data_IF_678282225869
#
_entry.id   IF_678282225869
#
_cell.length_a   1.000
_cell.length_b   1.000
_cell.length_c   1.000
_cell.angle_alpha   90.00
_cell.angle_beta   90.00
_cell.angle_gamma   90.00
#
_symmetry.space_group_name_H-M   'P 1'
#
loop_
_entity.id
_entity.type
_entity.pdbx_description
1 polymer ?
#
# COMPACT_ATOMS: atom_id res chain seq x y z
N UNK A 1 18.10 -3.56 -2.96
CA UNK A 1 18.19 -2.02 -2.94
C UNK A 1 17.47 -1.41 -4.19
N UNK A 2 16.86 -2.23 -5.14
CA UNK A 2 16.28 -1.71 -6.25
C UNK A 2 14.98 -1.47 -6.20
N UNK A 3 14.20 -2.29 -4.94
CA UNK A 3 12.31 -2.19 -5.15
C UNK A 3 12.17 -1.14 -4.51
N UNK A 4 12.82 -0.51 -3.59
CA UNK A 4 12.30 0.92 -2.65
C UNK A 4 12.47 2.56 -3.90
N UNK A 5 13.32 2.44 -5.15
CA UNK A 5 13.59 3.19 -5.78
C UNK A 5 12.26 3.01 -6.80
N UNK A 6 11.64 2.20 -6.96
CA UNK A 6 10.29 2.12 -7.70
C UNK A 6 9.30 3.11 -7.83
N UNK A 7 8.67 3.51 -8.80
CA UNK A 7 7.20 4.06 -8.87
C UNK A 7 6.30 3.15 -7.98
N UNK A 8 5.36 3.85 -6.96
CA UNK A 8 4.58 3.24 -6.39
C UNK A 8 3.38 2.16 -7.49
N UNK A 9 2.86 2.97 -8.66
CA UNK A 9 2.47 2.18 -9.95
C UNK A 9 3.38 1.35 -10.31
N UNK A 10 4.53 1.15 -10.94
CA UNK A 10 5.24 -0.41 -11.36
C UNK A 10 5.09 -1.08 -9.91
N UNK A 11 5.31 -0.73 -8.75
CA UNK A 11 5.18 -1.98 -7.71
C UNK A 11 4.12 -2.55 -7.64
N UNK A 12 3.24 -2.21 -7.58
CA UNK A 12 1.85 -2.47 -7.73
C UNK A 12 1.50 -3.40 -8.78
N UNK A 13 1.65 -2.77 -10.17
CA UNK A 13 1.65 -3.17 -11.50
C UNK A 13 2.48 -4.66 -11.51
N UNK A 14 3.97 -4.76 -10.78
CA UNK A 14 5.01 -6.33 -10.47
C UNK A 14 4.10 -7.07 -9.57
N UNK A 15 3.28 -6.81 -8.50
CA UNK A 15 2.48 -7.03 -7.73
C UNK A 15 1.36 -8.04 -8.19
N UNK A 16 0.75 -7.58 -8.72
CA UNK A 16 -0.87 -7.90 -9.26
C UNK A 16 -0.61 -8.56 -10.33
N UNK A 17 0.67 -8.53 -11.55
CA UNK A 17 1.01 -9.38 -12.19
C UNK A 17 1.85 -10.91 -11.83
N UNK A 18 2.56 -10.43 -10.95
CA UNK A 18 2.86 -12.05 -9.77
C UNK A 18 1.61 -12.72 -9.23
N UNK A 19 0.83 -12.14 -9.19
CA UNK A 19 -0.22 -13.14 -8.04
C UNK A 19 -1.23 -13.46 -9.70
N UNK A 20 -1.46 -12.60 -10.83
CA UNK A 20 -1.95 -13.08 -12.00
C UNK A 20 -1.52 -14.24 -12.44
N UNK A 21 -0.13 -14.33 -12.41
CA UNK A 21 0.57 -15.40 -13.33
C UNK A 21 0.54 -16.72 -12.34
N UNK A 22 0.87 -16.27 -10.98
CA UNK A 22 0.62 -17.48 -10.38
C UNK A 22 -0.66 -18.54 -10.43
N UNK A 23 -1.59 -17.14 -10.30
CA UNK A 23 -3.69 -17.78 -10.57
C UNK A 23 -3.31 -18.41 -12.16
N UNK A 24 -3.00 -18.20 -13.22
CA UNK A 24 -2.76 -18.73 -14.45
C UNK A 24 -1.70 -20.16 -14.09
N UNK A 25 -0.30 -20.17 -13.63
CA UNK A 25 -0.28 -21.57 -13.03
C UNK A 25 -0.65 -22.24 -12.24
N UNK A 26 -1.16 -22.30 -11.66
CA UNK A 26 -2.20 -23.14 -10.72
C UNK A 26 -3.27 -23.52 -11.72
N UNK A 27 -3.86 -22.63 -12.42
CA UNK A 27 -4.30 -23.09 -13.67
C UNK A 27 -4.06 -23.91 -14.04
N UNK A 28 -3.23 -23.89 -15.01
CA UNK A 28 -2.36 -24.79 -16.01
C UNK A 28 -1.57 -25.96 -15.12
N UNK A 29 -1.12 -26.16 -13.82
CA UNK A 29 -0.68 -27.36 -13.25
C UNK A 29 -2.19 -28.12 -12.42
N UNK A 30 -3.37 -27.46 -12.86
CA UNK A 30 -4.76 -28.17 -12.02
C UNK A 30 -5.30 -28.79 -13.78
N UNK A 31 -5.37 -28.21 -14.76
CA UNK A 31 -5.12 -28.74 -16.47
C UNK A 31 -4.68 -30.13 -15.96
N UNK A 32 -3.12 -30.09 -16.15
CA UNK A 32 -2.08 -31.01 -16.52
C UNK A 32 -2.41 -32.48 -15.47
N UNK A 33 -3.18 -32.20 -14.26
CA UNK A 33 -3.29 -33.29 -13.16
C UNK A 33 -4.71 -34.10 -13.61
N UNK A 34 -5.41 -33.20 -14.13
CA UNK A 34 -6.63 -32.95 -14.39
C UNK A 34 -6.77 -34.29 -15.66
N UNK A 35 -5.76 -34.37 -16.40
CA UNK A 35 -5.29 -34.77 -17.88
C UNK A 35 -4.56 -36.28 -17.52
N UNK A 36 -3.56 -36.01 -16.50
CA UNK A 36 -3.08 -37.51 -15.78
C UNK A 36 -4.34 -38.58 -15.18
N UNK A 37 -5.41 -37.56 -14.53
CA UNK A 37 -6.55 -38.87 -13.72
C UNK A 37 -7.50 -39.21 -15.11
N UNK A 38 -7.42 -38.39 -16.23
CA UNK A 38 -8.45 -38.35 -17.17
C UNK A 38 -7.95 -39.79 -18.04
N UNK A 39 -6.60 -39.80 -18.33
CA UNK A 39 -5.61 -40.83 -19.02
C UNK A 39 -5.57 -42.23 -18.04
N UNK A 40 -5.46 -42.09 -17.00
CA UNK A 40 -5.98 -43.07 -16.14
C UNK A 40 -7.14 -44.03 -15.96
N UNK A 41 -8.20 -42.52 -16.05
CA UNK A 41 -9.63 -43.66 -16.28
C UNK A 41 -10.14 -44.26 -17.59
N UNK A 42 -9.20 -43.66 -18.75
CA UNK A 42 -9.29 -43.98 -19.77
C UNK A 42 -8.86 -45.54 -19.67
N UNK A 43 -7.47 -45.60 -19.01
CA UNK A 43 -7.04 -47.05 -18.99
C UNK A 43 -7.62 -48.19 -18.03
N UNK A 44 -8.49 -47.29 -16.96
CA UNK A 44 -9.25 -48.33 -16.41
C UNK A 44 -10.50 -48.80 -17.07
N UNK A 45 -11.37 -48.01 -17.84
CA UNK A 45 -12.38 -48.19 -18.94
C UNK A 45 -12.19 -49.27 -19.59
N UNK A 46 -10.93 -49.23 -20.08
CA UNK A 46 -10.90 -50.31 -20.96
C UNK A 46 -9.91 -51.67 -20.29
N UNK A 47 -9.53 -51.48 -18.87
CA UNK A 47 -9.55 -52.82 -18.08
C UNK A 47 -10.91 -53.43 -17.99
N UNK A 48 -11.79 -52.38 -17.64
CA UNK A 48 -13.24 -52.92 -17.12
C UNK A 48 -14.09 -53.62 -18.34
N UNK A 49 -13.71 -52.98 -19.29
CA UNK A 49 -14.41 -54.06 -20.78
C UNK A 49 -14.13 -55.05 -20.76
N UNK A 50 -12.36 -55.38 -20.26
CA UNK A 50 -11.72 -56.64 -20.84
C UNK A 50 -12.62 -57.51 -19.66
N UNK A 51 -12.52 -56.91 -18.37
CA UNK A 51 -13.25 -57.44 -17.42
C UNK A 51 -14.78 -58.71 -17.66
N UNK A 52 -15.68 -57.35 -18.25
CA UNK A 52 -16.71 -57.89 -18.52
C UNK A 52 -16.86 -58.88 -19.90
N UNK A 53 -16.42 -58.77 -20.90
CA UNK A 53 -16.04 -59.91 -21.88
C UNK A 53 -16.11 -60.80 -21.88
N UNK A 54 -14.37 -61.15 -20.57
CA UNK A 54 -14.12 -62.68 -20.26
C UNK A 54 -15.01 -63.07 -19.17
N UNK A 55 -15.67 -62.24 -17.97
CA UNK A 55 -17.24 -62.72 -17.25
C UNK A 55 -18.40 -63.25 -18.13
N UNK A 56 -18.74 -62.69 -19.09
CA UNK A 56 -19.44 -63.12 -20.10
C UNK A 56 -20.04 -64.18 -20.85
N UNK A 57 -17.76 -64.53 -21.29
CA UNK A 57 -17.20 -65.68 -21.61
C UNK A 57 -17.48 -66.59 -20.95
N UNK A 58 -17.09 -66.49 -19.86
CA UNK A 58 -17.15 -67.51 -18.63
C UNK A 58 -18.43 -67.85 -17.94
N UNK A 59 -19.39 -67.25 -18.01
CA UNK A 59 -21.23 -67.62 -17.67
C UNK A 59 -21.62 -68.02 -19.07
N UNK A 60 -21.50 -67.90 -20.12
CA UNK A 60 -21.61 -68.14 -21.35
C UNK A 60 -21.20 -69.78 -21.51
N UNK A 61 -19.66 -70.55 -21.15
CA UNK A 61 -19.41 -71.26 -21.12
C UNK A 61 -19.59 -72.66 -20.12
N UNK A 62 -19.93 -72.03 -19.28
CA UNK A 62 -20.44 -72.83 -18.44
C UNK A 62 -22.32 -72.63 -18.51
N UNK A 63 -23.02 -72.04 -19.12
CA UNK A 63 -24.06 -72.25 -19.24
C UNK A 63 -24.65 -73.18 -20.87
N UNK A 64 -23.20 -73.42 -21.93
CA UNK A 64 -23.29 -73.59 -22.59
C UNK A 64 -22.40 -75.26 -22.19
N UNK A 65 -22.11 -75.78 -21.53
CA UNK A 65 -22.10 -77.24 -20.55
C UNK A 65 -23.13 -77.82 -20.11
N UNK A 66 -24.06 -77.01 -19.28
CA UNK A 66 -24.79 -77.48 -18.77
C UNK A 66 -25.62 -77.95 -19.74
N UNK A 67 -26.33 -77.36 -21.19
CA UNK A 67 -27.13 -78.17 -22.04
C UNK A 67 -26.37 -78.70 -22.75
N UNK A 68 -24.97 -79.36 -22.91
CA UNK A 68 -24.57 -80.43 -22.97
C UNK A 68 -24.68 -81.29 -22.35
N UNK A 69 -24.39 -81.03 -20.89
CA UNK A 69 -24.91 -82.15 -20.13
C UNK A 69 -26.42 -82.87 -20.01
N UNK A 70 -27.44 -81.53 -20.52
CA UNK A 70 -28.89 -81.87 -20.47
C UNK A 70 -28.96 -82.27 -21.91
N UNK A 71 -28.54 -82.42 -22.67
CA UNK A 71 -28.37 -82.90 -24.43
C UNK A 71 -28.17 -84.25 -24.24
N UNK A 72 -26.86 -84.42 -22.95
CA UNK A 72 -26.74 -85.94 -23.51
C UNK A 72 -27.88 -86.92 -22.15
N UNK A 73 -28.52 -86.26 -21.42
CA UNK A 73 -29.84 -86.80 -20.86
C UNK A 73 -31.54 -86.85 -22.05
N UNK A 74 -31.21 -86.31 -22.46
CA UNK A 74 -32.49 -86.32 -23.47
C UNK A 74 -33.28 -87.63 -24.04
N UNK A 75 -33.93 -87.93 -24.08
CA UNK A 75 -34.62 -89.13 -24.94
C UNK A 75 -35.74 -88.89 -26.06
N UNK A 76 -36.31 -87.21 -26.03
CA UNK A 76 -37.03 -86.54 -26.71
C UNK A 76 -36.54 -85.95 -28.41
N UNK A 77 -36.59 -86.55 -29.40
CA UNK A 77 -35.75 -86.17 -30.08
C UNK A 77 -35.90 -84.62 -30.45
N UNK A 78 -37.11 -83.88 -30.31
CA UNK A 78 -37.58 -82.47 -29.97
C UNK A 78 -36.69 -82.04 -28.72
N UNK A 79 -36.72 -82.56 -28.00
CA UNK A 79 -35.57 -81.50 -27.23
C UNK A 79 -33.91 -81.83 -27.50
N UNK A 80 -34.16 -82.65 -27.77
CA UNK A 80 -32.67 -82.99 -28.25
C UNK A 80 -32.05 -81.71 -29.29
N UNK A 81 -33.28 -81.62 -30.53
CA UNK A 81 -32.92 -80.60 -31.58
C UNK A 81 -33.02 -79.12 -31.20
N UNK A 82 -33.68 -79.06 -30.25
CA UNK A 82 -33.78 -77.73 -29.33
C UNK A 82 -32.85 -77.13 -28.68
N UNK A 83 -31.57 -78.31 -27.80
CA UNK A 83 -31.03 -78.02 -26.91
C UNK A 83 -29.57 -78.17 -27.97
N UNK A 84 -29.38 -78.82 -29.07
CA UNK A 84 -28.90 -78.93 -30.05
C UNK A 84 -28.75 -77.40 -30.45
N UNK A 85 -29.57 -76.81 -30.76
CA UNK A 85 -30.15 -75.27 -31.72
C UNK A 85 -29.23 -74.17 -30.48
N UNK A 86 -29.94 -74.45 -29.44
CA UNK A 86 -29.16 -73.28 -28.35
C UNK A 86 -27.47 -73.71 -27.96
N UNK A 87 -27.43 -74.76 -27.74
CA UNK A 87 -25.75 -75.04 -27.82
C UNK A 87 -25.10 -74.12 -28.88
N UNK A 88 -25.68 -74.23 -30.13
CA UNK A 88 -25.03 -73.57 -31.61
C UNK A 88 -25.26 -72.07 -31.20
N UNK A 89 -26.01 -71.62 -31.19
CA UNK A 89 -26.36 -70.11 -30.95
C UNK A 89 -25.07 -69.24 -29.45
N UNK A 90 -25.31 -70.49 -28.70
CA UNK A 90 -24.16 -69.82 -27.40
C UNK A 90 -22.86 -69.77 -27.53
N UNK A 91 -22.81 -71.01 -28.77
CA UNK A 91 -21.12 -71.35 -29.00
C UNK A 91 -20.66 -69.85 -30.43
N UNK A 92 -21.88 -69.54 -31.27
CA UNK A 92 -21.82 -68.15 -31.76
C UNK A 92 -21.66 -67.02 -30.88
N UNK A 93 -22.76 -67.08 -30.27
CA UNK A 93 -22.42 -65.88 -28.59
C UNK A 93 -21.20 -65.71 -28.18
N UNK A 94 -20.48 -66.70 -27.77
CA UNK A 94 -19.14 -67.19 -27.07
C UNK A 94 -18.06 -66.87 -28.06
N UNK A 95 -17.87 -67.15 -28.88
CA UNK A 95 -16.73 -66.81 -30.40
C UNK A 95 -17.15 -65.40 -30.70
N UNK A 96 -17.87 -64.90 -30.55
CA UNK A 96 -18.44 -63.33 -31.04
C UNK A 96 -17.34 -62.57 -29.87
N UNK A 97 -17.72 -62.96 -28.65
CA UNK A 97 -17.18 -62.20 -27.58
C UNK A 97 -15.93 -62.30 -27.52
N UNK A 98 -15.40 -63.54 -27.92
CA UNK A 98 -13.51 -64.35 -28.13
C UNK A 98 -12.86 -63.08 -28.85
N UNK A 99 -13.64 -63.05 -29.99
CA UNK A 99 -13.31 -61.98 -31.23
C UNK A 99 -13.04 -60.54 -30.64
N UNK A 100 -14.36 -60.22 -29.87
CA UNK A 100 -14.00 -58.51 -29.34
C UNK A 100 -13.18 -59.03 -28.37
N UNK A 101 -12.86 -59.55 -27.79
CA UNK A 101 -11.46 -59.64 -26.78
C UNK A 101 -10.48 -59.84 -26.61
N UNK A 102 -9.91 -60.60 -27.69
CA UNK A 102 -8.73 -60.62 -28.73
C UNK A 102 -8.24 -59.81 -29.20
N UNK A 103 -8.47 -58.53 -30.01
CA UNK A 103 -7.33 -57.62 -30.34
C UNK A 103 -7.90 -56.62 -28.65
N UNK A 104 -8.14 -56.67 -27.86
CA UNK A 104 -8.07 -55.88 -26.48
C UNK A 104 -7.21 -56.16 -25.44
N UNK A 105 -6.96 -57.32 -25.91
CA UNK A 105 -5.88 -58.39 -25.08
C UNK A 105 -4.36 -57.92 -25.31
N UNK A 106 -3.84 -56.93 -24.62
CA UNK A 106 -2.35 -56.57 -25.34
C UNK A 106 -1.11 -57.37 -24.58
N UNK A 107 -1.55 -57.40 -23.26
CA UNK A 107 -0.45 -58.07 -21.88
C UNK A 107 0.19 -59.17 -22.83
N UNK A 108 1.22 -59.68 -22.50
CA UNK A 108 2.35 -61.00 -23.07
C UNK A 108 1.33 -62.19 -22.26
N UNK A 109 1.72 -61.67 -21.42
CA UNK A 109 -0.03 -63.07 -20.34
C UNK A 109 -0.86 -63.34 -20.89
N UNK A 110 -1.24 -62.04 -21.09
CA UNK A 110 -2.98 -62.31 -21.04
C UNK A 110 -2.91 -62.95 -22.69
N UNK A 111 -2.31 -62.61 -23.69
CA UNK A 111 -2.15 -63.44 -24.95
C UNK A 111 -1.62 -64.94 -24.67
N UNK A 112 -0.73 -65.00 -24.16
CA UNK A 112 -0.34 -66.50 -23.49
C UNK A 112 -1.63 -67.54 -22.88
N UNK A 113 -2.20 -66.77 -22.22
CA UNK A 113 -3.46 -67.39 -21.20
C UNK A 113 -4.73 -67.32 -22.48
N UNK A 114 -4.72 -66.39 -23.33
CA UNK A 114 -5.84 -66.87 -24.73
C UNK A 114 -5.39 -68.04 -25.61
N UNK A 115 -4.30 -67.98 -25.96
CA UNK A 115 -3.49 -69.03 -26.57
C UNK A 115 -4.21 -70.28 -26.09
N UNK A 116 -3.29 -70.62 -24.88
CA UNK A 116 -3.55 -71.77 -23.94
C UNK A 116 -5.06 -72.40 -23.68
N UNK A 117 -6.25 -71.42 -23.59
CA UNK A 117 -7.20 -71.32 -23.16
C UNK A 117 -8.01 -71.87 -24.72
N UNK A 118 -7.44 -71.37 -26.06
CA UNK A 118 -7.97 -72.22 -27.29
C UNK A 118 -7.37 -73.34 -27.65
N UNK A 119 -6.61 -74.11 -27.07
CA UNK A 119 -6.12 -75.06 -27.21
C UNK A 119 -6.68 -76.02 -26.38
N UNK A 120 -6.90 -75.89 -24.83
CA UNK A 120 -7.86 -76.27 -24.10
C UNK A 120 -9.43 -76.75 -24.69
N UNK A 121 -10.19 -75.72 -25.12
CA UNK A 121 -11.41 -75.51 -25.78
C UNK A 121 -11.31 -76.19 -26.89
N UNK A 122 -10.32 -76.95 -27.88
CA UNK A 122 -9.94 -77.67 -29.03
C UNK A 122 -10.43 -78.76 -28.33
N UNK A 123 -10.09 -79.34 -27.65
CA UNK A 123 -9.64 -80.60 -26.81
C UNK A 123 -11.32 -80.70 -26.48
N UNK A 124 -11.64 -79.99 -25.61
CA UNK A 124 -13.00 -80.18 -25.33
C UNK A 124 -13.97 -80.32 -26.71
N UNK A 125 -13.99 -79.54 -26.94
CA UNK A 125 -14.99 -79.51 -28.39
C UNK A 125 -14.63 -80.88 -29.42
N UNK A 126 -13.52 -81.57 -29.00
CA UNK A 126 -13.53 -82.83 -30.19
C UNK A 126 -14.02 -83.46 -28.97
N UNK A 127 -13.52 -84.15 -28.01
CA UNK A 127 -14.09 -84.77 -27.04
C UNK A 127 -15.67 -84.89 -26.67
N UNK A 128 -16.38 -83.53 -26.64
CA UNK A 128 -17.96 -83.42 -26.74
C UNK A 128 -18.22 -83.85 -28.10
N UNK A 129 -17.74 -83.75 -29.18
CA UNK A 129 -18.23 -83.97 -30.70
C UNK A 129 -18.59 -85.69 -30.60
N UNK A 130 -17.03 -86.44 -29.95
CA UNK A 130 -17.00 -87.61 -30.05
C UNK A 130 -18.05 -88.20 -28.86
N UNK A 131 -18.34 -87.93 -27.80
CA UNK A 131 -19.38 -88.25 -26.78
C UNK A 131 -20.96 -88.28 -27.43
N UNK A 132 -21.15 -86.97 -28.27
CA UNK A 132 -22.04 -87.05 -28.83
C UNK A 132 -22.25 -87.98 -30.19
N UNK A 133 -21.30 -88.50 -31.01
CA UNK A 133 -21.44 -89.18 -31.76
C UNK A 133 -21.31 -90.87 -31.49
N UNK A 134 -20.81 -90.90 -30.33
CA UNK A 134 -21.24 -91.97 -29.26
C UNK A 134 -22.44 -92.16 -28.86
N UNK A 135 -23.28 -91.16 -28.39
CA UNK A 135 -24.59 -91.46 -27.77
C UNK A 135 -25.50 -91.53 -28.73
N UNK A 136 -25.40 -90.82 -29.85
CA UNK A 136 -26.50 -91.08 -31.28
C UNK A 136 -25.69 -92.26 -32.16
N UNK A 137 -25.10 -93.39 -31.50
CA UNK A 137 -24.75 -94.65 -32.00
C UNK A 137 -25.72 -95.74 -31.69
N UNK A 138 -26.62 -96.22 -32.09
CA UNK A 138 -27.78 -97.28 -31.24
C UNK A 138 -26.33 -98.72 -30.80
N UNK A 139 -25.21 -98.85 -31.69
CA UNK A 139 -24.80 -100.17 -31.32
C UNK A 139 -23.60 -99.49 -30.18
N UNK A 140 -23.69 -98.19 -29.54
CA UNK A 140 -22.54 -97.95 -28.25
C UNK A 140 -23.10 -99.46 -26.93
N UNK A 141 -21.35 -99.44 -26.47
CA UNK A 141 -21.29 -99.64 -25.44
C UNK A 141 -21.53 -99.11 -24.34
N UNK A 142 -22.28 -99.16 -23.69
CA UNK A 142 -22.27 -98.14 -22.72
C UNK A 142 -21.24 -98.30 -21.22
N UNK A 143 -20.36 -98.96 -20.92
CA UNK A 143 -19.16 -98.53 -20.01
C UNK A 143 -18.42 -97.96 -21.09
N UNK A 144 -18.22 -98.86 -22.42
CA UNK A 144 -16.54 -97.60 -23.14
C UNK A 144 -17.51 -95.94 -22.78
N UNK A 145 -18.87 -95.88 -23.22
CA UNK A 145 -19.56 -94.66 -23.48
C UNK A 145 -19.25 -93.43 -22.11
N UNK A 146 -19.71 -94.53 -20.91
CA UNK A 146 -19.74 -93.78 -19.67
C UNK A 146 -18.03 -93.61 -19.13
N UNK A 147 -17.34 -94.42 -19.71
CA UNK A 147 -15.51 -94.14 -19.27
C UNK A 147 -15.18 -92.91 -19.80
N UNK A 148 -15.52 -92.91 -21.55
CA UNK A 148 -14.96 -92.06 -22.42
C UNK A 148 -15.65 -90.68 -21.36
N UNK A 149 -16.98 -90.04 -21.07
CA UNK A 149 -17.16 -88.94 -20.39
C UNK A 149 -16.45 -88.62 -19.29
N UNK A 150 -16.63 -89.46 -18.39
CA UNK A 150 -15.72 -89.71 -16.70
C UNK A 150 -14.35 -89.34 -17.06
N UNK A 151 -13.54 -90.05 -18.10
CA UNK A 151 -11.88 -89.90 -18.24
C UNK A 151 -11.40 -89.14 -19.39
N UNK A 152 -12.31 -88.29 -20.05
CA UNK A 152 -11.82 -87.75 -21.46
C UNK A 152 -12.72 -86.08 -21.08
N UNK A 153 -14.41 -86.78 -21.60
CA UNK A 153 -14.57 -85.42 -21.60
C UNK A 153 -14.88 -84.33 -20.49
N UNK A 154 -15.16 -84.83 -19.31
CA UNK A 154 -15.42 -84.19 -18.16
C UNK A 154 -14.31 -83.17 -17.54
N UNK A 155 -13.12 -83.93 -17.86
CA UNK A 155 -11.56 -83.35 -17.49
C UNK A 155 -11.20 -82.23 -18.29
N UNK A 156 -11.72 -82.75 -19.72
CA UNK A 156 -11.53 -81.70 -20.35
C UNK A 156 -12.49 -80.29 -20.73
N UNK A 157 -13.76 -80.55 -20.06
CA UNK A 157 -14.64 -79.37 -20.14
C UNK A 157 -13.49 -78.88 -18.44
N UNK A 158 -13.49 -79.40 -17.37
CA UNK A 158 -13.09 -78.60 -16.28
C UNK A 158 -11.41 -77.75 -16.77
N UNK A 159 -10.75 -78.28 -17.23
CA UNK A 159 -9.47 -77.67 -17.85
C UNK A 159 -9.64 -77.07 -18.37
N UNK A 160 -10.69 -76.60 -19.75
CA UNK A 160 -11.17 -75.30 -20.30
C UNK A 160 -12.02 -74.48 -19.35
N UNK A 161 -13.12 -74.54 -18.64
CA UNK A 161 -13.10 -73.80 -17.63
C UNK A 161 -12.45 -73.23 -16.87
N UNK A 162 -11.55 -73.84 -16.02
CA UNK A 162 -10.31 -73.46 -15.21
C UNK A 162 -9.83 -72.19 -16.02
N UNK A 163 -9.80 -72.48 -17.46
CA UNK A 163 -8.61 -71.54 -18.20
C UNK A 163 -9.21 -70.04 -18.73
N UNK A 164 -10.60 -70.23 -18.87
CA UNK A 164 -11.28 -69.66 -18.59
C UNK A 164 -11.70 -68.22 -17.28
N UNK A 165 -11.56 -68.88 -16.50
CA UNK A 165 -11.43 -68.53 -15.14
C UNK A 165 -10.32 -68.02 -14.85
N UNK A 166 -9.13 -68.56 -14.86
CA UNK A 166 -7.39 -67.51 -15.11
C UNK A 166 -7.50 -66.51 -15.97
N UNK A 167 -8.21 -66.14 -17.05
CA UNK A 167 -8.48 -65.52 -18.05
C UNK A 167 -9.09 -64.12 -17.35
N UNK A 168 -10.35 -64.68 -16.64
CA UNK A 168 -10.87 -63.56 -16.39
C UNK A 168 -10.29 -62.87 -14.71
N UNK A 169 -9.25 -63.91 -14.01
CA UNK A 169 -8.78 -63.38 -12.33
C UNK A 169 -7.64 -62.50 -13.35
N UNK A 170 -7.00 -62.72 -14.18
CA UNK A 170 -6.12 -62.18 -14.81
C UNK A 170 -6.40 -60.74 -15.55
N UNK A 171 -7.41 -60.82 -16.24
CA UNK A 171 -8.18 -59.18 -17.04
C UNK A 171 -8.77 -58.44 -14.96
N UNK A 172 -9.19 -59.18 -14.09
CA UNK A 172 -9.87 -58.66 -12.89
C UNK A 172 -7.96 -57.99 -11.54
N UNK A 173 -7.29 -58.41 -11.92
CA UNK A 173 -6.38 -57.87 -11.32
C UNK A 173 -5.49 -56.70 -12.30
N UNK A 174 -5.31 -56.56 -13.50
CA UNK A 174 -5.65 -55.65 -13.72
C UNK A 174 -6.29 -54.69 -14.05
N UNK A 175 -7.36 -54.68 -14.19
CA UNK A 175 -8.74 -53.52 -13.72
C UNK A 175 -8.11 -53.28 -12.53
N UNK A 176 -7.75 -53.97 -11.60
CA UNK A 176 -7.64 -53.35 -9.90
C UNK A 176 -6.18 -52.78 -9.96
N UNK A 177 -5.44 -53.05 -10.71
CA UNK A 177 -3.99 -52.01 -10.70
C UNK A 177 -4.62 -51.03 -11.26
N UNK A 178 -4.78 -51.08 -12.82
CA UNK A 178 -5.29 -49.46 -13.06
C UNK A 178 -6.48 -48.57 -12.57
N UNK A 179 -7.44 -49.43 -11.52
CA UNK A 179 -7.88 -48.38 -10.48
C UNK A 179 -6.87 -47.95 -9.64
N UNK A 180 -6.26 -48.54 -8.99
CA UNK A 180 -4.61 -47.86 -7.92
C UNK A 180 -4.27 -47.19 -8.82
N UNK A 181 -3.96 -47.14 -10.20
CA UNK A 181 -3.23 -45.74 -10.89
C UNK A 181 -4.45 -44.46 -10.83
N UNK A 182 -5.57 -44.66 -10.95
CA UNK A 182 -6.03 -43.58 -10.55
C UNK A 182 -6.07 -43.08 -9.38
N UNK A 183 -6.20 -43.95 -8.47
CA UNK A 183 -6.55 -43.73 -7.11
C UNK A 183 -5.22 -42.70 -6.77
N UNK A 184 -4.12 -43.67 -7.48
CA UNK A 184 -2.74 -42.84 -6.39
C UNK A 184 -2.79 -41.18 -7.93
N UNK A 185 -3.41 -41.51 -8.66
CA UNK A 185 -3.00 -39.80 -9.60
C UNK A 185 -3.69 -39.09 -9.05
N UNK A 186 -5.09 -39.44 -8.76
CA UNK A 186 -5.75 -38.52 -7.84
C UNK A 186 -5.02 -37.83 -6.74
N UNK A 187 -5.05 -38.99 -6.02
CA UNK A 187 -4.37 -38.38 -4.46
C UNK A 187 -3.11 -37.73 -4.18
N UNK A 188 -2.30 -38.06 -5.41
CA UNK A 188 -0.78 -37.27 -5.95
C UNK A 188 -1.02 -36.02 -6.19
N UNK A 189 -2.20 -35.61 -7.01
CA UNK A 189 -2.56 -34.75 -8.05
C UNK A 189 -3.21 -33.25 -6.69
N UNK A 190 -3.75 -34.06 -5.91
CA UNK A 190 -4.78 -33.28 -5.02
C UNK A 190 -3.50 -32.59 -3.97
N UNK A 191 -2.72 -33.56 -3.44
CA UNK A 191 -1.41 -33.08 -2.41
C UNK A 191 -0.52 -32.09 -3.31
N UNK A 192 -0.09 -32.07 -4.73
CA UNK A 192 0.81 -31.51 -5.12
C UNK A 192 -0.23 -29.81 -5.08
N UNK A 193 -1.39 -29.96 -5.70
CA UNK A 193 -2.42 -28.97 -5.79
C UNK A 193 -2.11 -28.06 -4.30
N UNK A 194 -2.40 -28.73 -3.68
CA UNK A 194 -2.56 -28.54 -1.89
C UNK A 194 -1.14 -27.62 -1.59
N UNK A 195 0.02 -27.99 -2.00
CA UNK A 195 1.50 -27.42 -1.66
C UNK A 195 1.43 -26.20 -2.77
N UNK A 196 0.95 -26.41 -3.93
CA UNK A 196 1.06 -25.36 -4.76
C UNK A 196 0.72 -23.76 -4.35
N UNK A 197 -0.89 -24.60 -3.75
CA UNK A 197 -1.73 -23.44 -3.18
C UNK A 197 -1.33 -23.00 -2.16
N UNK A 198 -0.61 -23.30 -0.86
CA UNK A 198 -0.52 -23.09 0.20
C UNK A 198 0.91 -22.14 -0.20
N UNK A 199 1.80 -22.37 -1.29
CA UNK A 199 2.63 -21.92 -1.67
C UNK A 199 2.50 -20.12 -2.11
N UNK A 200 1.55 -20.70 -3.13
CA UNK A 200 0.73 -19.65 -3.64
C UNK A 200 0.15 -18.25 -2.59
N UNK A 201 -0.56 -19.09 -1.88
CA UNK A 201 -0.96 -17.99 -0.13
C UNK A 201 0.24 -17.37 0.46
N UNK A 202 1.17 -18.22 0.22
CA UNK A 202 2.22 -17.48 1.33
C UNK A 202 3.27 -16.38 0.50
N UNK A 203 3.19 -16.68 -0.70
CA UNK A 203 4.18 -16.17 -1.75
C UNK A 203 3.47 -13.97 -1.76
N UNK A 204 1.51 -14.67 -1.68
CA UNK A 204 0.78 -13.80 -1.90
C UNK A 204 0.44 -13.02 -0.44
N UNK A 205 0.77 -13.64 0.53
CA UNK A 205 0.64 -12.31 1.67
C UNK A 205 2.20 -12.04 1.65
N UNK A 206 3.23 -12.49 1.45
CA UNK A 206 4.38 -11.87 1.30
C UNK A 206 4.59 -10.79 0.79
N UNK A 207 3.98 -10.90 -0.60
CA UNK A 207 4.02 -9.75 -1.81
C UNK A 207 3.01 -8.64 -1.07
N UNK A 208 2.12 -8.84 -0.51
CA UNK A 208 1.07 -7.92 -0.15
C UNK A 208 1.56 -7.29 1.14
N UNK A 209 2.18 -7.98 2.22
CA UNK A 209 3.00 -7.32 3.17
C UNK A 209 3.72 -6.59 2.81
N UNK A 210 4.65 -6.69 2.13
CA UNK A 210 5.65 -6.05 1.63
C UNK A 210 5.63 -4.56 1.27
N UNK A 211 4.82 -4.93 0.32
CA UNK A 211 4.08 -3.20 -0.82
C UNK A 211 3.13 -2.58 -0.02
N UNK A 212 2.58 -3.24 0.86
CA UNK A 212 1.91 -2.34 2.56
C UNK A 212 2.86 -1.35 3.12
N UNK A 213 3.84 -2.35 3.73
CA UNK A 213 5.07 -2.22 4.35
C UNK A 213 5.55 -0.86 3.57
N UNK A 214 6.08 -1.35 2.16
CA UNK A 214 6.72 -0.51 1.62
C UNK A 214 6.56 0.98 1.39
N UNK A 215 4.82 1.28 1.46
CA UNK A 215 3.43 2.23 1.11
C UNK A 215 3.53 2.89 2.45
N UNK A 216 3.01 2.74 3.17
CA UNK A 216 2.60 2.96 4.44
C UNK A 216 3.69 3.36 5.32
N UNK A 217 4.53 3.27 5.39
CA UNK A 217 5.96 3.32 6.09
C UNK A 217 6.44 4.99 6.06
N UNK A 218 6.57 4.94 4.65
CA UNK A 218 6.93 6.21 4.08
C UNK A 218 5.81 7.45 4.35
N UNK A 219 4.95 6.83 4.06
CA UNK A 219 3.28 8.10 4.24
C UNK A 219 3.00 8.53 5.57
N UNK A 220 3.55 7.26 6.86
CA UNK A 220 3.07 7.54 8.44
C UNK A 220 4.86 8.89 8.64
N UNK A 221 5.92 8.75 7.87
CA UNK A 221 6.66 9.35 8.41
C UNK A 221 6.63 11.14 7.65
N UNK A 222 5.90 10.95 6.30
CA UNK A 222 5.61 12.43 6.10
C UNK A 222 3.98 12.85 6.09
N UNK A 223 3.00 12.04 6.83
CA UNK A 223 2.40 12.60 8.08
C UNK A 223 2.81 13.25 8.97
N UNK A 224 4.13 12.28 9.69
CA UNK A 224 4.48 13.20 10.99
C UNK A 224 5.51 14.61 10.69
N UNK A 225 5.95 14.53 9.79
CA UNK A 225 6.30 15.99 9.53
C UNK A 225 5.55 17.12 9.13
N UNK A 226 4.39 16.92 8.61
CA UNK A 226 3.43 17.61 8.40
C UNK A 226 2.79 18.30 9.76
N UNK A 227 2.75 17.48 10.64
CA UNK A 227 2.24 17.43 11.77
C UNK A 227 3.17 18.28 12.59
N UNK A 228 4.39 17.97 12.96
CA UNK A 228 5.50 18.81 13.41
C UNK A 228 5.42 20.49 12.82
N UNK A 229 5.75 20.47 11.56
CA UNK A 229 5.55 21.61 11.00
C UNK A 229 4.33 22.66 11.52
N UNK A 230 2.65 21.92 11.02
CA UNK A 230 1.76 22.16 11.59
C UNK A 230 1.95 22.50 12.97
N UNK A 231 2.79 22.14 14.46
CA UNK A 231 2.58 22.46 15.61
C UNK A 231 3.65 23.95 15.66
N UNK A 232 3.86 24.27 14.59
CA UNK A 232 5.18 25.77 14.56
C UNK A 232 6.52 24.98 15.14
N UNK A 233 7.16 23.15 15.40
CA UNK A 233 8.16 22.67 15.40
C UNK A 233 9.10 22.75 13.71
N UNK A 234 9.97 23.73 13.38
CA UNK A 234 10.88 23.43 12.30
C UNK A 234 12.07 22.87 12.83
N UNK A 235 12.30 22.41 14.11
CA UNK A 235 13.86 22.22 14.24
C UNK A 235 14.05 20.69 13.58
N UNK A 236 12.79 19.88 13.04
CA UNK A 236 13.22 18.38 12.60
C UNK A 236 13.51 18.33 11.37
N UNK A 237 14.78 17.56 11.38
CA UNK A 237 15.65 17.53 10.27
C UNK A 237 14.98 16.16 9.34
N UNK A 238 14.01 16.84 7.76
CA UNK A 238 13.58 16.15 6.94
C UNK A 238 13.98 15.39 6.16
N UNK A 239 14.27 14.24 6.14
CA UNK A 239 15.28 13.01 5.76
C UNK A 239 14.73 12.76 4.13
N UNK A 240 15.52 12.61 3.15
CA UNK A 240 14.52 11.88 1.69
C UNK A 240 15.39 10.52 1.71
N UNK A 241 15.20 9.63 1.74
CA UNK A 241 15.65 8.19 1.08
C UNK A 241 14.95 7.17 0.70
N UNK A 242 14.21 8.06 -0.32
CA UNK A 242 13.51 7.38 -1.76
C UNK A 242 13.53 7.89 -3.17
N UNK A 243 13.51 7.39 -4.22
CA UNK A 243 13.04 8.47 -5.51
C UNK A 243 11.82 7.89 -6.23
N UNK A 244 11.05 7.71 -5.03
CA UNK A 244 9.87 7.58 -5.53
C UNK A 244 9.15 8.29 -5.27
N UNK A 245 7.56 8.31 -5.92
CA UNK A 245 6.42 9.24 -5.48
C UNK A 245 6.43 9.28 -3.64
N UNK A 246 6.89 8.45 -2.81
CA UNK A 246 6.82 8.93 -1.13
C UNK A 246 8.01 9.47 -1.46
N UNK A 247 9.15 9.79 -1.64
CA UNK A 247 10.59 10.57 -1.74
C UNK A 247 10.59 11.87 -2.26
N UNK A 248 9.20 11.98 -3.00
CA UNK A 248 9.15 12.94 -4.06
C UNK A 248 8.58 14.27 -2.85
N UNK A 249 7.14 13.73 -2.33
CA UNK A 249 6.61 14.04 -1.38
C UNK A 249 7.19 14.46 0.20
N UNK A 250 8.27 13.33 0.33
CA UNK A 250 9.58 14.03 1.38
C UNK A 250 9.97 15.21 0.95
N UNK A 251 10.46 15.16 -0.30
CA UNK A 251 11.33 16.53 -0.66
C UNK A 251 10.73 17.41 -0.80
N UNK A 252 8.90 17.68 -1.34
CA UNK A 252 8.62 18.66 -0.87
C UNK A 252 8.21 19.34 0.32
N UNK A 253 7.64 18.57 1.19
CA UNK A 253 7.45 18.57 2.75
C UNK A 253 9.51 19.50 3.03
N UNK A 254 10.04 18.64 2.66
CA UNK A 254 12.01 19.75 3.30
C UNK A 254 11.54 20.72 2.70
N UNK A 255 11.32 20.90 1.31
CA UNK A 255 11.42 21.99 1.15
C UNK A 255 10.56 23.41 1.73
N UNK A 256 9.52 22.62 1.82
CA UNK A 256 8.59 23.89 2.78
C UNK A 256 8.71 23.93 4.03
N UNK A 257 9.37 23.12 4.75
CA UNK A 257 9.99 23.32 6.13
C UNK A 257 10.85 24.34 5.99
N UNK A 258 11.83 24.01 5.23
CA UNK A 258 13.01 24.89 4.75
C UNK A 258 12.87 26.19 4.82
N UNK A 259 11.83 26.86 3.76
CA UNK A 259 11.09 28.08 3.25
C UNK A 259 10.48 28.53 4.44
N UNK A 260 9.67 27.48 5.43
CA UNK A 260 8.90 28.10 6.76
C UNK A 260 10.00 28.77 7.59
N UNK A 261 11.30 27.97 7.44
CA UNK A 261 12.19 28.47 8.89
C UNK A 261 12.96 29.70 8.46
N UNK A 262 13.11 29.73 6.96
CA UNK A 262 13.98 30.98 6.76
C UNK A 262 12.77 32.21 6.73
N UNK A 263 11.47 32.14 6.77
CA UNK A 263 10.24 33.05 6.90
C UNK A 263 10.03 33.47 8.03
N UNK A 264 10.25 32.38 9.69
CA UNK A 264 10.02 32.82 10.52
C UNK A 264 11.92 33.43 11.19
N UNK A 265 12.90 32.78 10.64
CA UNK A 265 14.18 33.56 10.72
C UNK A 265 14.14 35.20 10.45
N UNK A 266 13.69 35.47 9.16
CA UNK A 266 13.33 37.14 8.98
C UNK A 266 12.73 37.71 10.08
N UNK A 267 11.23 37.07 10.36
CA UNK A 267 10.26 38.18 10.99
C UNK A 267 11.29 38.27 12.50
N UNK A 268 11.76 36.96 12.77
CA UNK A 268 12.56 37.41 14.45
C UNK A 268 13.75 38.42 14.08
N UNK A 269 14.50 38.34 13.04
CA UNK A 269 15.08 39.35 12.87
C UNK A 269 14.77 40.90 12.77
N UNK A 270 13.61 40.85 11.58
CA UNK A 270 12.77 41.81 11.96
C UNK A 270 12.23 42.84 13.10
N UNK A 271 11.68 41.60 14.14
CA UNK A 271 11.25 41.75 15.66
C UNK A 271 12.12 42.37 16.34
N UNK A 272 13.60 41.73 16.52
CA UNK A 272 15.09 42.32 16.91
C UNK A 272 15.10 43.60 16.44
N UNK A 273 15.03 44.04 15.25
CA UNK A 273 15.24 45.48 15.07
C UNK A 273 14.31 46.44 15.29
N UNK A 274 13.12 45.95 15.43
CA UNK A 274 11.63 47.23 15.97
C UNK A 274 11.99 47.25 17.22
N UNK A 275 12.36 46.09 18.03
CA UNK A 275 12.98 46.15 19.41
C UNK A 275 13.75 47.47 19.83
N UNK A 276 15.32 47.32 19.44
CA UNK A 276 15.84 47.86 19.58
C UNK A 276 15.90 49.07 19.13
N UNK A 277 15.25 49.29 17.88
CA UNK A 277 14.90 50.67 17.46
C UNK A 277 13.65 51.41 18.55
N UNK A 278 12.71 50.83 19.04
CA UNK A 278 12.06 51.12 20.35
C UNK A 278 12.55 51.41 21.43
N UNK A 279 13.67 50.91 21.67
CA UNK A 279 14.74 51.03 22.83
C UNK A 279 15.43 52.22 22.95
N UNK A 280 16.00 52.76 21.16
CA UNK A 280 16.60 53.85 21.15
C UNK A 280 15.32 55.46 21.24
N UNK A 281 14.39 55.08 20.60
CA UNK A 281 13.45 55.81 20.47
C UNK A 281 12.66 56.43 21.96
N UNK A 282 12.59 55.53 22.93
CA UNK A 282 12.49 55.64 24.35
C UNK A 282 13.34 56.03 25.39
N UNK A 283 14.88 56.19 24.73
CA UNK A 283 15.94 56.49 25.97
C UNK A 283 15.98 58.05 25.10
N UNK A 284 16.02 58.64 23.51
CA UNK A 284 15.57 59.85 22.91
C UNK A 284 14.42 60.67 23.48
N UNK A 285 13.72 60.12 23.72
CA UNK A 285 12.10 60.68 24.55
C UNK A 285 12.93 61.38 25.78
N UNK A 286 13.68 60.13 26.60
CA UNK A 286 13.53 60.65 27.90
C UNK A 286 14.89 61.75 27.83
N UNK A 287 15.94 61.57 27.08
CA UNK A 287 16.71 62.79 26.85
C UNK A 287 15.83 63.98 26.40
N UNK A 288 14.80 64.13 25.28
CA UNK A 288 14.03 65.19 25.11
C UNK A 288 13.56 65.65 26.05
N UNK A 289 12.95 65.09 27.09
CA UNK A 289 11.98 65.41 27.97
C UNK A 289 12.52 65.95 29.04
N UNK A 290 14.08 65.53 29.48
CA UNK A 290 14.70 66.05 30.36
C UNK A 290 15.62 67.80 29.51
N UNK A 291 16.07 67.64 28.58
CA UNK A 291 16.22 68.93 27.45
C UNK A 291 15.00 70.17 27.56
N UNK A 292 13.59 69.35 28.05
CA UNK A 292 12.10 70.27 27.77
C UNK A 292 12.31 70.49 28.94
N UNK A 293 12.44 70.17 30.30
CA UNK A 293 12.22 70.63 31.91
C UNK A 293 13.58 71.36 32.32
N UNK A 294 14.73 71.64 31.32
CA UNK A 294 15.49 72.04 31.66
C UNK A 294 15.18 73.42 30.72
N UNK A 295 14.80 73.20 29.50
CA UNK A 295 14.73 74.80 28.84
C UNK A 295 13.40 75.27 29.44
N UNK A 296 12.27 74.47 30.22
CA UNK A 296 11.07 75.26 30.79
C UNK A 296 12.01 75.81 32.50
N UNK A 297 12.77 75.23 33.26
CA UNK A 297 13.52 75.65 34.20
C UNK A 297 14.11 77.43 33.93
N UNK A 298 14.62 77.18 32.35
CA UNK A 298 15.61 78.24 31.95
C UNK A 298 14.51 79.43 31.48
N UNK A 299 13.33 79.01 31.12
CA UNK A 299 12.46 80.06 30.70
C UNK A 299 11.71 80.71 32.29
N UNK A 300 11.45 79.55 33.20
CA UNK A 300 11.25 80.68 34.31
C UNK A 300 12.48 81.63 34.89
N UNK A 301 13.62 81.24 34.78
CA UNK A 301 14.66 82.13 35.44
C UNK A 301 14.62 83.51 34.57
N UNK A 302 14.57 83.22 33.28
CA UNK A 302 14.15 84.68 32.61
C UNK A 302 12.80 85.59 33.02
N UNK A 303 11.47 84.58 32.95
CA UNK A 303 10.89 85.30 33.43
C UNK A 303 11.18 86.12 35.02
N UNK A 304 11.59 85.00 35.62
CA UNK A 304 12.02 86.06 36.94
C UNK A 304 12.70 87.22 36.77
N UNK A 305 13.97 87.05 35.85
CA UNK A 305 15.12 88.44 35.40
C UNK A 305 13.88 89.27 34.53
N UNK A 306 13.16 89.36 34.14
CA UNK A 306 12.74 89.96 33.55
C UNK A 306 11.20 90.80 35.04
N UNK A 307 10.99 89.99 35.21
CA UNK A 307 10.35 90.60 36.61
C UNK A 307 11.32 91.79 37.45
N UNK A 308 12.44 91.50 37.38
CA UNK A 308 13.51 92.29 38.52
C UNK A 308 13.68 93.29 37.53
N UNK A 309 14.31 92.86 36.26
CA UNK A 309 14.22 94.12 35.18
C UNK A 309 13.01 95.19 35.35
N UNK A 310 12.36 94.93 34.97
CA UNK A 310 10.70 95.49 35.06
C UNK A 310 10.90 96.57 36.24
N UNK A 311 11.22 95.51 37.81
CA UNK A 311 10.73 96.69 39.16
C UNK A 311 11.83 97.53 38.83
N UNK A 312 12.93 97.22 38.06
CA UNK A 312 14.28 98.37 38.08
C UNK A 312 14.58 99.15 37.42
N UNK A 313 13.07 99.03 36.36
CA UNK A 313 13.26 99.78 35.15
C UNK A 313 11.79 100.99 35.29
N UNK A 314 11.02 100.67 36.47
CA UNK A 314 9.90 100.91 36.95
C UNK A 314 10.41 101.94 38.06
N UNK A 315 11.71 101.34 38.96
CA UNK A 315 12.13 102.41 39.61
C UNK A 315 13.57 103.60 39.19
N UNK A 316 13.93 103.33 38.01
CA UNK A 316 14.87 104.22 37.44
C UNK A 316 13.86 105.30 37.07
N UNK A 317 12.69 104.94 36.16
CA UNK A 317 11.84 105.79 35.25
C UNK A 317 11.31 106.47 36.84
N UNK A 318 11.20 106.44 37.90
CA UNK A 318 10.82 107.06 39.00
C UNK A 318 11.96 108.06 39.68
N UNK A 319 12.69 107.59 39.68
CA UNK A 319 14.27 108.69 39.79
C UNK A 319 14.65 109.53 38.98
N UNK A 320 14.15 108.76 37.51
CA UNK A 320 14.16 109.83 36.65
C UNK A 320 13.54 111.06 36.70
N UNK A 321 11.66 110.62 36.97
CA UNK A 321 10.70 111.82 37.94
C UNK A 321 11.26 112.66 38.68
N UNK A 322 11.82 111.88 40.06
CA UNK A 322 12.30 112.82 41.30
C UNK A 322 13.38 113.73 40.60
N UNK A 323 14.50 113.09 40.02
CA UNK A 323 15.55 113.88 39.27
C UNK A 323 14.79 115.25 38.31
N UNK A 324 14.16 115.13 37.73
CA UNK A 324 13.75 116.24 36.93
C UNK A 324 12.75 116.60 37.55
N UNK A 325 11.68 116.46 38.81
CA UNK A 325 11.60 117.88 39.94
C UNK A 325 12.52 118.53 40.58
N UNK A 326 13.62 117.84 41.42
CA UNK A 326 14.85 118.10 41.44
C UNK A 326 15.36 119.52 40.54
N UNK A 327 15.66 118.90 39.39
CA UNK A 327 16.49 120.16 38.36
C UNK A 327 15.14 121.34 38.36
N UNK A 328 13.96 121.36 38.45
CA UNK A 328 13.15 122.17 37.88
C UNK A 328 13.22 122.80 38.92
N UNK A 329 12.72 122.26 40.34
CA UNK A 329 13.58 123.24 41.87
C UNK A 329 14.66 123.85 41.42
N UNK A 330 15.52 123.19 41.80
CA UNK A 330 17.14 124.15 41.28
C UNK A 330 17.17 125.59 40.25
N UNK A 331 16.37 125.21 39.22
CA UNK A 331 16.36 125.97 37.99
C UNK A 331 14.84 127.46 38.54
N UNK A 332 14.37 126.76 39.63
CA UNK A 332 13.41 127.94 40.16
C UNK A 332 14.08 128.75 41.68
N UNK A 333 15.10 128.13 41.90
CA UNK A 333 15.86 128.68 42.58
C UNK A 333 17.30 129.28 41.98
N UNK A 334 17.45 129.17 40.55
CA UNK A 334 18.52 129.76 40.50
C UNK A 334 18.08 131.07 39.18
N UNK A 335 16.60 131.09 38.97
CA UNK A 335 15.76 132.28 38.58
C UNK A 335 15.10 133.12 39.44
N UNK A 336 14.86 133.22 41.08
CA UNK A 336 14.67 133.71 41.86
C UNK A 336 16.28 134.11 42.29
N UNK A 337 17.44 133.74 42.66
CA UNK A 337 18.94 134.33 42.29
C UNK A 337 19.09 134.93 40.92
N UNK A 338 18.87 134.98 40.36
CA UNK A 338 18.91 135.52 38.82
C UNK A 338 17.97 137.08 38.72
N UNK A 339 16.57 137.18 39.88
CA UNK A 339 16.26 138.23 40.16
C UNK A 339 16.66 139.40 41.26
N UNK A 340 17.67 138.59 42.24
CA UNK A 340 18.19 139.32 43.09
C UNK A 340 19.52 139.85 42.93
N UNK A 341 20.25 139.22 41.70
CA UNK A 341 21.36 139.61 41.19
C UNK A 341 20.94 140.83 40.08
N UNK A 342 19.53 141.08 39.30
CA UNK A 342 19.61 142.16 38.56
C UNK A 342 18.80 142.90 39.59
N UNK A 343 18.41 143.12 40.99
CA UNK A 343 18.18 144.31 42.04
C UNK A 343 19.66 144.57 42.45
N UNK A 344 20.72 143.81 42.92
CA UNK A 344 21.94 144.30 43.00
C UNK A 344 22.57 145.77 41.78
N UNK A 345 22.03 144.95 40.29
CA UNK A 345 22.72 145.99 39.40
C UNK A 345 22.12 146.96 39.64
N UNK A 346 20.92 147.31 39.34
CA UNK A 346 20.35 148.46 39.83
C UNK A 346 20.42 149.28 41.19
N UNK A 347 20.46 148.73 41.67
CA UNK A 347 21.25 149.08 43.38
C UNK A 347 22.68 149.56 42.65
N UNK A 348 23.52 149.31 42.04
CA UNK A 348 25.09 149.62 41.74
C UNK A 348 24.89 150.98 40.62
N UNK A 349 24.13 150.53 39.67
CA UNK A 349 23.64 152.16 38.57
C UNK A 349 22.92 153.16 39.77
N UNK A 350 22.18 153.00 40.77
CA UNK A 350 22.06 153.98 41.37
C UNK A 350 22.80 154.42 41.81
N UNK A 351 23.83 153.69 42.66
CA UNK A 351 25.71 154.15 43.52
C UNK A 351 26.22 155.03 42.65
N UNK A 352 26.33 154.56 41.27
CA UNK A 352 26.56 155.41 40.43
C UNK A 352 25.92 156.84 40.01
N UNK A 353 24.76 156.84 39.59
CA UNK A 353 24.41 157.89 39.63
C UNK A 353 25.02 159.15 41.21
N UNK A 354 24.46 158.59 42.27
CA UNK A 354 24.77 159.08 43.02
C UNK A 354 26.28 159.80 43.29
N UNK A 355 27.42 158.92 42.84
CA UNK A 355 28.54 159.15 43.02
C UNK A 355 29.09 160.44 41.88
N UNK A 356 28.28 160.40 40.52
CA UNK A 356 28.52 161.30 39.22
C UNK A 356 27.60 162.74 40.28
N UNK A 357 26.99 162.70 40.77
CA UNK A 357 26.06 163.71 41.73
C UNK A 357 27.06 164.15 42.47
N UNK A 358 28.19 163.18 43.62
CA UNK A 358 28.79 164.04 44.30
C UNK A 358 30.11 164.76 43.40
N UNK A 359 30.67 164.32 42.51
CA UNK A 359 31.81 165.13 41.50
C UNK A 359 31.12 165.99 40.91
N UNK A 360 29.93 166.24 40.34
CA UNK A 360 29.28 167.78 40.00
C UNK A 360 29.55 168.94 41.11
N UNK A 361 28.87 168.39 42.32
CA UNK A 361 29.10 169.40 43.50
C UNK A 361 30.82 169.87 44.00
N UNK A 362 31.61 168.71 43.56
CA UNK A 362 33.13 169.31 43.98
C UNK A 362 33.36 169.78 42.77
N UNK A 363 32.99 169.87 41.68
CA UNK A 363 33.68 170.99 40.51
C UNK A 363 33.35 172.50 40.45
N UNK A 364 32.04 172.48 41.67
CA UNK A 364 31.77 173.90 41.21
C UNK A 364 31.82 174.56 42.88
N UNK A 365 33.37 173.81 43.59
CA UNK A 365 33.55 174.46 44.68
C UNK A 365 35.04 174.69 44.58
N UNK A 366 35.96 174.72 43.39
CA UNK A 366 37.51 174.37 43.34
C UNK A 366 37.38 175.41 42.18
N UNK A 367 36.74 175.93 41.36
CA UNK A 367 36.54 176.71 40.17
C UNK A 367 35.80 178.20 39.89
#
# INVERSE_FOLDING_TARGET
MHFKNMKIGVRLGVAFAAVLTLTVLLALIGITRLQDVNSATERMDSAIRKVRLSEKWYAGNIANDALGEARLRATDPADDAQLLARMKQRSAEITKIQDELKPLVSSEKGKQLMGATAEKRQVYIDARNQVFAMRDDPAKDPAAFKAFIEGKMRPAMTAYDDSVAEVVAWQERLFNEAKGDVDAATASGERFLMICGAAALAIGALLAWLLTRSITVPLRDAVAVARTVAAGDLSRTVTVSSKDETGELMAALKEMSDRLNQIVGRVRTGADAIAAASTEVASGNQDLSGRTEEQASSLEETAASIEELTTTVQQNAENARHGNQLAASASDVASRGGAVVSQVVDTMEAIHASASKIVDIIGVIDG
#
